data_IF_085747852915
#
_entry.id   IF_085747852915
#
_cell.length_a   1.000
_cell.length_b   1.000
_cell.length_c   1.000
_cell.angle_alpha   90.00
_cell.angle_beta   90.00
_cell.angle_gamma   90.00
#
_symmetry.space_group_name_H-M   'P 1'
#
loop_
_entity.id
_entity.type
_entity.pdbx_description
1 polymer ?
#
# COMPACT_ATOMS: atom_id res chain seq x y z
N UNK A 1 -21.23 -7.79 -3.35
CA UNK A 1 -21.04 -8.91 -4.61
C UNK A 1 -21.55 -8.53 -5.66
N UNK A 2 -20.89 -8.32 -6.94
CA UNK A 2 -21.41 -8.10 -8.16
C UNK A 2 -21.88 -9.54 -8.64
N UNK A 3 -22.45 -9.50 -9.52
CA UNK A 3 -23.19 -11.21 -10.18
C UNK A 3 -22.39 -11.65 -11.21
N UNK A 4 -21.11 -10.97 -11.39
CA UNK A 4 -20.28 -11.76 -12.26
C UNK A 4 -20.73 -12.34 -13.71
N UNK A 5 -22.20 -11.87 -14.35
CA UNK A 5 -22.86 -12.12 -14.65
C UNK A 5 -23.20 -11.44 -15.80
N UNK A 6 -22.54 -11.56 -17.36
CA UNK A 6 -23.22 -10.99 -18.74
C UNK A 6 -24.52 -10.96 -18.94
N UNK A 7 -25.02 -10.05 -19.39
CA UNK A 7 -26.13 -9.68 -19.95
C UNK A 7 -26.31 -8.88 -21.38
N UNK A 8 -27.47 -8.94 -21.94
CA UNK A 8 -27.30 -8.24 -23.60
C UNK A 8 -28.16 -6.73 -23.10
N UNK A 9 -27.41 -6.12 -23.25
CA UNK A 9 -27.82 -4.58 -22.89
C UNK A 9 -29.46 -4.10 -23.58
N UNK A 10 -30.55 -3.21 -22.93
CA UNK A 10 -31.49 -3.75 -23.44
C UNK A 10 -31.93 -2.83 -24.36
N UNK A 11 -31.25 -1.54 -24.50
CA UNK A 11 -31.31 -0.68 -25.73
C UNK A 11 -30.24 -1.08 -27.00
N UNK A 12 -29.13 -1.39 -27.11
CA UNK A 12 -28.32 -1.88 -27.94
C UNK A 12 -27.64 -3.08 -28.52
N UNK A 13 -28.77 -4.19 -27.33
CA UNK A 13 -28.49 -5.47 -27.53
C UNK A 13 -26.69 -6.45 -27.22
N UNK A 14 -25.74 -5.36 -27.17
CA UNK A 14 -24.43 -5.36 -27.06
C UNK A 14 -24.03 -6.15 -25.70
N UNK A 15 -23.35 -7.18 -24.86
CA UNK A 15 -23.37 -8.09 -23.87
C UNK A 15 -22.48 -7.24 -23.47
N UNK A 16 -22.81 -6.89 -22.15
CA UNK A 16 -22.34 -6.14 -20.43
C UNK A 16 -22.35 -6.66 -19.55
N UNK A 17 -21.31 -6.19 -18.76
CA UNK A 17 -21.41 -7.55 -17.16
C UNK A 17 -22.07 -5.71 -16.81
N UNK A 18 -22.81 -6.03 -15.39
CA UNK A 18 -23.76 -4.90 -14.66
C UNK A 18 -23.06 -5.53 -13.33
N UNK A 19 -22.71 -4.71 -12.60
CA UNK A 19 -22.04 -5.01 -11.43
C UNK A 19 -23.27 -4.11 -10.58
N UNK A 20 -23.90 -4.55 -9.64
CA UNK A 20 -25.06 -4.03 -8.96
C UNK A 20 -24.01 -3.69 -6.95
N UNK A 21 -23.77 -2.52 -6.94
CA UNK A 21 -23.75 -1.98 -5.71
C UNK A 21 -24.69 -1.45 -4.75
N UNK A 22 -24.65 -2.12 -3.52
CA UNK A 22 -25.88 -2.36 -2.15
C UNK A 22 -26.19 -0.96 -2.43
N UNK A 23 -25.23 -0.08 -2.95
CA UNK A 23 -25.87 1.33 -2.55
C UNK A 23 -27.01 2.24 -3.85
N UNK A 24 -27.40 0.93 -5.49
CA UNK A 24 -28.48 1.13 -5.89
C UNK A 24 -29.89 0.64 -5.28
N UNK A 25 -29.34 -0.22 -4.52
CA UNK A 25 -31.07 -0.95 -3.67
C UNK A 25 -31.38 -0.05 -2.48
N UNK A 26 -30.28 0.54 -2.07
CA UNK A 26 -30.49 0.98 -0.45
C UNK A 26 -31.59 1.98 -0.29
N UNK A 27 -31.92 2.37 -0.14
CA UNK A 27 -33.03 3.89 0.33
C UNK A 27 -32.08 5.18 0.46
N UNK A 28 -32.10 5.70 -0.64
CA UNK A 28 -31.55 6.84 -0.46
C UNK A 28 -31.94 7.35 0.44
N UNK A 29 -31.79 7.92 1.45
CA UNK A 29 -32.48 8.98 2.52
C UNK A 29 -32.63 10.56 2.17
N UNK A 30 -33.74 11.00 3.01
CA UNK A 30 -33.71 12.08 2.52
C UNK A 30 -32.22 13.40 2.55
N UNK A 31 -32.21 13.29 1.37
CA UNK A 31 -30.73 14.64 1.76
C UNK A 31 -30.82 16.00 2.69
N UNK A 32 -30.08 16.37 3.08
CA UNK A 32 -30.24 17.30 4.26
C UNK A 32 -30.49 18.71 3.08
N UNK A 33 -30.72 19.88 3.09
CA UNK A 33 -30.41 21.48 2.95
C UNK A 33 -29.44 21.90 3.38
N UNK A 34 -28.81 23.01 2.80
CA UNK A 34 -27.58 23.33 3.60
C UNK A 34 -28.32 24.50 4.48
N UNK A 35 -27.52 24.67 5.65
CA UNK A 35 -28.24 25.45 6.19
C UNK A 35 -28.61 27.00 6.24
N UNK A 36 -29.15 27.21 6.00
CA UNK A 36 -29.75 29.04 5.51
C UNK A 36 -28.80 29.90 6.23
N UNK A 37 -28.72 31.54 5.40
CA UNK A 37 -28.16 32.08 6.52
C UNK A 37 -29.74 33.03 7.44
N UNK A 38 -29.40 32.99 8.11
CA UNK A 38 -30.38 33.30 8.96
C UNK A 38 -30.13 34.72 9.53
N UNK A 39 -28.88 35.19 9.94
CA UNK A 39 -28.98 36.60 10.89
C UNK A 39 -28.11 37.44 9.63
N UNK A 40 -28.22 38.45 9.75
CA UNK A 40 -27.43 39.56 9.13
C UNK A 40 -25.60 39.97 9.97
N UNK A 41 -24.83 39.36 9.18
CA UNK A 41 -23.41 39.14 9.71
C UNK A 41 -23.22 37.82 9.58
N UNK A 42 -23.67 36.67 9.48
CA UNK A 42 -23.23 35.65 8.76
C UNK A 42 -22.59 35.47 7.64
N UNK A 43 -21.56 35.11 7.20
CA UNK A 43 -20.80 34.72 6.62
C UNK A 43 -21.88 33.38 5.67
N UNK A 44 -21.67 33.48 4.07
CA UNK A 44 -22.09 33.38 3.14
C UNK A 44 -21.52 32.37 2.37
N UNK A 45 -21.89 30.77 1.63
CA UNK A 45 -21.21 30.24 0.44
C UNK A 45 -20.83 30.96 -0.90
N UNK A 46 -19.64 30.65 -1.07
CA UNK A 46 -19.32 31.62 -2.30
C UNK A 46 -19.93 31.17 -3.53
N UNK A 47 -20.70 29.76 -3.54
CA UNK A 47 -21.35 29.41 -4.60
C UNK A 47 -22.68 29.50 -4.47
N UNK A 48 -23.29 29.69 -3.06
CA UNK A 48 -24.40 29.38 -2.80
C UNK A 48 -25.03 31.00 -1.59
N UNK A 49 -25.53 31.88 -1.87
CA UNK A 49 -25.52 32.85 -1.32
C UNK A 49 -26.31 33.07 0.18
N UNK A 50 -27.21 31.87 -0.22
CA UNK A 50 -28.48 31.61 0.28
C UNK A 50 -28.29 30.44 1.55
N UNK A 51 -26.88 29.73 1.62
CA UNK A 51 -26.24 29.08 2.72
C UNK A 51 -25.48 29.66 3.32
N UNK A 52 -25.43 29.35 4.72
CA UNK A 52 -24.41 29.72 5.65
C UNK A 52 -23.07 28.90 5.55
N UNK A 53 -22.00 29.72 4.72
CA UNK A 53 -20.57 29.01 5.68
C UNK A 53 -20.32 28.65 6.61
N UNK A 54 -19.60 26.83 6.78
CA UNK A 54 -19.58 26.39 7.66
C UNK A 54 -17.83 26.28 7.97
N UNK A 55 -17.06 26.84 6.52
CA UNK A 55 -15.86 26.76 7.09
C UNK A 55 -15.06 27.14 5.73
N UNK A 56 -13.62 27.56 5.74
CA UNK A 56 -13.08 28.31 4.57
C UNK A 56 -12.50 27.08 3.80
N UNK A 57 -12.45 27.34 2.64
CA UNK A 57 -11.34 26.70 2.02
C UNK A 57 -10.30 26.68 1.87
N UNK A 58 -9.28 25.62 2.03
CA UNK A 58 -7.48 25.65 2.82
C UNK A 58 -6.41 26.09 1.30
N UNK A 59 -7.34 25.96 0.42
CA UNK A 59 -6.21 26.46 -0.90
C UNK A 59 -6.99 27.41 -1.09
N UNK A 60 -7.70 28.32 -1.38
CA UNK A 60 -8.35 29.36 -1.59
C UNK A 60 -8.89 30.59 -1.07
N UNK A 61 -9.28 30.22 0.34
CA UNK A 61 -9.56 30.67 1.17
C UNK A 61 -11.45 31.18 0.94
N UNK A 62 -11.71 30.45 -0.06
CA UNK A 62 -13.28 30.83 -0.23
C UNK A 62 -14.23 30.05 0.78
N UNK A 63 -15.10 31.03 1.07
CA UNK A 63 -15.61 30.24 2.52
C UNK A 63 -17.27 29.47 1.61
N UNK A 64 -17.17 28.14 2.18
CA UNK A 64 -17.82 27.00 1.95
C UNK A 64 -18.95 26.82 2.79
N UNK A 65 -19.98 26.12 2.15
CA UNK A 65 -21.55 25.52 2.86
C UNK A 65 -20.88 24.37 3.40
N UNK A 66 -21.83 23.42 4.24
CA UNK A 66 -21.92 22.19 4.54
C UNK A 66 -22.20 21.24 3.17
N UNK A 67 -22.70 21.64 2.13
CA UNK A 67 -22.80 21.28 1.05
C UNK A 67 -21.61 21.16 0.18
N UNK A 68 -20.77 21.86 0.25
CA UNK A 68 -20.05 22.64 -0.88
C UNK A 68 -18.70 21.98 -0.32
N UNK A 69 -18.30 22.20 1.26
CA UNK A 69 -16.88 21.34 1.24
C UNK A 69 -16.68 20.06 1.40
N UNK A 70 -15.21 19.54 1.26
CA UNK A 70 -15.12 18.07 0.74
C UNK A 70 -13.91 18.18 1.84
N UNK A 71 -13.87 17.09 2.77
CA UNK A 71 -12.94 16.62 3.40
C UNK A 71 -12.11 15.97 3.34
N UNK A 72 -10.49 16.18 3.04
CA UNK A 72 -9.22 15.96 2.36
C UNK A 72 -8.13 15.65 3.75
N UNK A 73 -8.16 14.36 4.25
CA UNK A 73 -7.69 14.35 5.74
C UNK A 73 -7.95 15.44 6.88
N UNK A 74 -6.91 16.54 6.70
CA UNK A 74 -7.32 17.33 7.77
C UNK A 74 -7.30 18.97 7.00
N UNK A 75 -8.06 18.68 6.08
CA UNK A 75 -8.05 19.93 5.37
C UNK A 75 -9.94 20.24 4.60
N UNK A 76 -10.13 21.42 4.14
CA UNK A 76 -11.50 21.58 3.60
C UNK A 76 -11.17 22.23 2.62
N UNK A 77 -11.94 21.51 1.77
CA UNK A 77 -11.63 22.01 0.18
C UNK A 77 -12.80 22.40 -0.69
N UNK A 78 -12.94 23.20 -1.83
CA UNK A 78 -14.19 24.19 -2.20
C UNK A 78 -14.11 22.97 -3.63
N UNK A 79 -15.10 22.27 -4.16
CA UNK A 79 -15.08 21.98 -5.98
C UNK A 79 -14.03 22.58 -6.23
N UNK A 80 -13.80 23.41 -6.80
CA UNK A 80 -13.20 24.32 -7.94
C UNK A 80 -11.79 23.24 -7.22
N UNK A 81 -11.29 23.59 -6.32
CA UNK A 81 -10.02 23.45 -5.64
C UNK A 81 -9.41 21.98 -5.84
N UNK A 82 -10.55 20.84 -5.57
CA UNK A 82 -10.63 19.53 -5.49
C UNK A 82 -10.15 19.28 -7.15
N UNK A 83 -10.60 19.44 -8.12
CA UNK A 83 -10.82 19.35 -9.32
C UNK A 83 -9.64 20.26 -10.32
N UNK A 84 -9.09 21.23 -9.57
CA UNK A 84 -8.23 21.55 -9.86
C UNK A 84 -6.87 21.39 -9.03
N UNK A 85 -6.84 20.28 -7.91
CA UNK A 85 -6.07 19.18 -7.35
C UNK A 85 -5.43 18.36 -7.94
N UNK A 86 -6.20 17.39 -8.88
CA UNK A 86 -5.72 16.66 -10.49
C UNK A 86 -4.58 16.86 -10.72
N UNK A 87 -4.35 18.26 -11.14
CA UNK A 87 -3.60 18.54 -12.30
C UNK A 87 -2.03 19.43 -11.72
N UNK A 88 -1.65 20.21 -10.30
CA UNK A 88 -0.91 21.16 -10.08
C UNK A 88 -0.94 20.84 -8.24
N UNK A 89 0.29 20.03 -7.80
CA UNK A 89 1.21 20.16 -6.32
C UNK A 89 0.11 20.30 -5.22
N UNK A 90 1.17 19.35 -4.39
CA UNK A 90 1.12 18.65 -3.07
C UNK A 90 0.09 17.50 -3.04
N UNK A 91 0.64 16.49 -2.55
CA UNK A 91 -0.01 15.12 -2.54
C UNK A 91 -0.20 15.53 -1.13
N UNK A 92 -2.01 15.51 -0.91
CA UNK A 92 -2.60 14.91 -0.38
C UNK A 92 -2.08 13.91 0.77
N UNK A 93 -1.33 13.74 2.01
CA UNK A 93 -0.73 12.86 2.43
C UNK A 93 -1.79 11.86 2.62
N UNK A 94 -2.12 11.18 1.71
CA UNK A 94 -3.01 9.60 2.07
C UNK A 94 -2.02 9.14 2.59
N UNK A 95 -2.37 8.22 3.40
CA UNK A 95 -1.15 7.80 4.68
C UNK A 95 -0.45 6.34 3.63
N UNK A 96 1.01 6.95 3.54
CA UNK A 96 2.14 6.11 2.42
C UNK A 96 1.49 4.88 2.80
N UNK A 97 1.33 3.92 2.53
CA UNK A 97 1.11 2.43 3.34
C UNK A 97 2.49 1.86 1.91
N UNK A 98 3.91 2.15 3.49
CA UNK A 98 5.23 1.11 3.08
C UNK A 98 4.49 -0.03 2.46
N UNK A 99 4.67 -0.34 0.98
CA UNK A 99 5.10 -2.27 1.20
C UNK A 99 6.38 -2.70 1.50
N UNK A 100 5.89 -2.93 2.72
CA UNK A 100 6.87 -4.06 3.46
C UNK A 100 7.00 -5.05 2.38
N UNK A 101 6.24 -5.75 1.35
CA UNK A 101 6.70 -6.86 0.64
C UNK A 101 7.74 -6.68 -0.19
N UNK A 102 7.60 -5.08 -0.81
CA UNK A 102 8.92 -4.82 -1.52
C UNK A 102 10.33 -4.71 -1.42
N UNK A 103 10.04 -4.10 0.27
CA UNK A 103 11.55 -4.07 1.11
C UNK A 103 12.00 -5.31 1.06
N UNK A 104 10.87 -6.26 1.70
CA UNK A 104 11.53 -7.75 2.13
C UNK A 104 12.33 -8.31 0.56
N UNK A 105 11.41 -8.00 -0.48
CA UNK A 105 11.93 -8.97 -1.72
C UNK A 105 13.71 -7.97 -2.66
N UNK A 106 13.41 -6.42 -2.14
CA UNK A 106 14.81 -6.06 -2.19
C UNK A 106 15.81 -6.19 -1.52
N UNK A 107 15.39 -6.41 -0.60
CA UNK A 107 16.57 -6.40 0.68
C UNK A 107 16.88 -8.17 0.25
N UNK A 108 16.20 -9.29 -0.18
CA UNK A 108 16.39 -10.83 -0.38
C UNK A 108 17.28 -10.87 -1.92
N UNK A 109 17.27 -9.58 -2.78
CA UNK A 109 17.68 -9.73 -4.33
C UNK A 109 18.39 -9.01 -4.31
N UNK A 110 18.39 -7.78 -3.39
CA UNK A 110 19.83 -6.60 -3.92
C UNK A 110 21.10 -7.22 -3.43
N UNK A 111 21.42 -7.73 -2.40
CA UNK A 111 22.55 -8.37 -1.43
C UNK A 111 22.80 -9.96 -2.39
N UNK A 112 22.43 -10.17 -3.50
CA UNK A 112 21.90 -10.74 -4.39
C UNK A 112 23.13 -10.86 -5.45
N UNK A 113 23.37 -9.57 -5.95
CA UNK A 113 24.52 -8.78 -6.59
C UNK A 113 25.54 -8.10 -6.25
N UNK A 114 25.58 -8.09 -4.87
CA UNK A 114 27.01 -7.48 -4.16
C UNK A 114 27.32 -8.74 -3.11
N UNK A 115 27.66 -10.09 -3.53
CA UNK A 115 28.71 -11.05 -2.82
C UNK A 115 29.09 -10.72 -1.59
N UNK A 116 29.68 -9.60 -1.44
CA UNK A 116 30.31 -8.85 0.05
C UNK A 116 29.40 -8.74 1.21
N UNK A 117 28.38 -8.79 0.93
CA UNK A 117 27.07 -8.06 2.07
C UNK A 117 26.28 -9.33 2.79
N UNK A 118 26.73 -10.28 2.08
CA UNK A 118 25.51 -11.37 2.57
C UNK A 118 26.02 -12.23 3.73
N UNK A 119 26.85 -12.51 4.67
CA UNK A 119 26.95 -12.65 5.78
C UNK A 119 26.14 -12.01 6.82
N UNK A 120 26.34 -10.72 6.27
CA UNK A 120 25.55 -9.84 7.66
C UNK A 120 24.12 -9.61 7.13
N UNK A 121 23.39 -9.43 5.56
CA UNK A 121 21.98 -9.54 5.28
C UNK A 121 21.05 -10.44 5.61
N UNK A 122 21.29 -11.68 5.20
CA UNK A 122 20.86 -12.56 5.83
C UNK A 122 20.16 -13.24 6.78
N UNK A 123 20.76 -12.99 7.85
CA UNK A 123 19.89 -12.95 9.33
C UNK A 123 18.89 -11.94 9.57
N UNK A 124 19.48 -10.75 9.08
CA UNK A 124 18.52 -9.68 9.29
C UNK A 124 17.19 -9.92 8.49
N UNK A 125 17.21 -10.35 7.27
CA UNK A 125 16.44 -10.42 6.34
C UNK A 125 15.20 -11.72 7.03
N UNK A 126 15.80 -12.81 7.40
CA UNK A 126 14.71 -13.12 8.28
C UNK A 126 14.12 -12.84 9.64
N UNK A 127 15.20 -12.33 10.26
CA UNK A 127 14.33 -12.08 11.19
C UNK A 127 13.26 -10.76 10.71
N UNK A 128 13.51 -9.90 10.06
CA UNK A 128 12.36 -8.82 9.41
C UNK A 128 11.05 -10.01 8.61
N UNK A 129 11.64 -11.17 8.28
CA UNK A 129 10.05 -11.98 7.64
C UNK A 129 9.57 -12.24 8.39
N UNK A 130 10.02 -12.96 9.65
CA UNK A 130 9.36 -13.50 10.78
C UNK A 130 8.83 -13.08 11.63
N UNK A 131 9.26 -11.90 11.85
CA UNK A 131 8.42 -10.89 12.93
C UNK A 131 7.52 -10.64 12.33
N UNK A 132 7.18 -9.87 11.01
CA UNK A 132 6.06 -9.16 9.98
C UNK A 132 5.26 -10.23 9.54
N UNK A 133 5.12 -11.46 10.40
CA UNK A 133 4.30 -12.71 9.51
C UNK A 133 2.96 -12.33 10.07
N UNK A 134 2.59 -11.77 10.92
CA UNK A 134 1.69 -11.29 11.64
C UNK A 134 1.04 -9.93 11.17
N UNK A 135 1.53 -8.66 10.25
CA UNK A 135 1.24 -7.70 10.03
C UNK A 135 -0.12 -7.79 9.05
N UNK A 136 -0.83 -7.04 9.34
CA UNK A 136 -2.01 -7.07 9.17
C UNK A 136 -2.07 -7.10 7.76
N UNK A 137 -2.19 -7.83 6.51
CA UNK A 137 -2.65 -7.55 5.17
C UNK A 137 -3.40 -6.34 4.12
N UNK A 138 -3.14 -5.99 3.44
CA UNK A 138 -3.95 -4.92 2.75
C UNK A 138 -4.96 -5.79 2.01
N UNK A 139 -6.23 -4.61 1.83
CA UNK A 139 -7.50 -5.01 1.08
C UNK A 139 -7.14 -5.38 -0.46
N UNK A 140 -5.66 -5.34 -0.83
CA UNK A 140 -5.75 -6.34 -2.36
C UNK A 140 -5.44 -8.08 -1.50
N UNK A 141 -6.06 -9.09 -2.36
CA UNK A 141 -5.91 -10.60 -2.06
C UNK A 141 -4.07 -10.78 -2.17
N UNK A 142 -3.06 -10.43 -1.78
CA UNK A 142 -1.60 -11.11 -2.46
C UNK A 142 -1.95 -12.84 -1.68
N UNK A 143 -1.38 -13.19 -2.76
CA UNK A 143 -0.99 -14.77 -2.23
C UNK A 143 0.41 -14.94 -1.96
N UNK A 144 0.31 -15.47 -0.69
CA UNK A 144 0.69 -15.78 0.61
C UNK A 144 2.08 -16.97 -0.48
N UNK A 145 2.80 -17.29 -1.56
CA UNK A 145 3.78 -17.51 -2.09
C UNK A 145 5.14 -17.14 -1.78
N UNK A 146 4.84 -15.86 -2.15
CA UNK A 146 6.18 -14.84 -1.54
C UNK A 146 6.68 -15.20 -0.68
N UNK A 147 6.03 -15.08 0.13
CA UNK A 147 6.78 -15.33 1.85
C UNK A 147 7.34 -16.96 1.63
N UNK A 148 6.87 -17.71 1.18
CA UNK A 148 7.45 -18.88 1.08
C UNK A 148 8.65 -18.99 -0.05
N UNK A 149 8.83 -18.68 -0.83
CA UNK A 149 9.47 -18.11 -2.18
C UNK A 149 11.15 -17.11 -1.27
N UNK A 150 10.75 -16.70 -0.53
CA UNK A 150 11.64 -15.77 0.27
C UNK A 150 12.65 -16.88 1.36
N UNK A 151 11.61 -17.29 2.38
CA UNK A 151 12.00 -18.60 2.53
C UNK A 151 13.43 -19.21 2.35
N UNK A 152 13.07 -19.88 0.91
CA UNK A 152 13.77 -20.92 0.28
C UNK A 152 14.95 -20.34 0.08
N UNK A 153 15.18 -18.97 -0.48
CA UNK A 153 16.14 -18.77 -0.88
C UNK A 153 17.05 -18.46 0.11
N UNK A 154 16.42 -17.89 1.10
CA UNK A 154 16.94 -17.68 2.51
C UNK A 154 17.84 -18.78 3.19
N UNK A 155 17.54 -19.83 3.20
CA UNK A 155 17.74 -21.51 3.27
C UNK A 155 18.71 -22.01 2.80
N UNK A 156 18.70 -21.96 1.10
CA UNK A 156 19.40 -22.31 0.19
C UNK A 156 20.67 -21.62 0.49
N UNK A 157 20.59 -20.55 0.78
CA UNK A 157 22.00 -19.54 1.16
C UNK A 157 22.95 -19.86 2.85
N UNK A 158 22.02 -19.59 3.77
CA UNK A 158 22.71 -20.47 4.55
C UNK A 158 23.27 -21.65 4.48
N UNK A 159 23.01 -22.66 3.96
CA UNK A 159 23.21 -24.28 3.44
C UNK A 159 24.85 -23.81 2.42
N UNK A 160 24.54 -23.30 1.46
CA UNK A 160 25.74 -23.11 0.98
C UNK A 160 26.82 -22.57 1.65
N UNK A 161 26.84 -21.53 2.43
CA UNK A 161 28.20 -21.08 3.29
C UNK A 161 28.11 -22.32 4.43
N UNK A 162 27.50 -22.74 4.82
CA UNK A 162 27.96 -24.00 6.12
C UNK A 162 28.58 -24.77 5.02
N UNK A 163 28.33 -25.49 4.19
CA UNK A 163 28.54 -26.24 3.20
C UNK A 163 30.32 -25.82 2.66
N UNK A 164 30.61 -24.27 2.05
CA UNK A 164 31.88 -23.59 2.11
C UNK A 164 32.42 -24.03 3.27
N UNK A 165 32.38 -23.46 4.71
CA UNK A 165 32.78 -22.99 5.20
C UNK A 165 33.50 -24.61 6.51
N UNK A 166 32.30 -25.74 5.93
CA UNK A 166 32.82 -27.02 6.45
C UNK A 166 33.99 -26.90 5.40
N UNK A 167 33.77 -26.89 4.09
CA UNK A 167 35.17 -27.95 3.11
C UNK A 167 36.25 -26.89 3.15
N UNK A 168 36.45 -25.43 3.85
CA UNK A 168 37.79 -24.73 3.85
C UNK A 168 38.05 -25.11 5.37
N UNK A 169 37.65 -25.60 6.62
CA UNK A 169 38.16 -26.39 7.85
C UNK A 169 38.34 -27.76 7.82
N UNK A 170 38.01 -28.40 6.86
CA UNK A 170 37.55 -29.98 6.87
C UNK A 170 39.27 -30.00 5.90
N UNK A 171 39.48 -29.91 4.43
CA UNK A 171 40.38 -29.95 3.77
C UNK A 171 41.78 -29.84 4.43
N UNK A 172 42.11 -28.52 5.14
CA UNK A 172 43.15 -28.69 5.58
C UNK A 172 43.78 -29.36 6.99
N UNK A 173 42.53 -30.08 7.39
CA UNK A 173 42.92 -30.77 8.58
C UNK A 173 43.17 -32.84 7.99
N UNK A 174 42.41 -32.95 6.75
CA UNK A 174 43.07 -34.43 6.38
C UNK A 174 43.52 -34.07 5.72
N UNK A 175 44.39 -33.13 4.90
CA UNK A 175 45.93 -33.02 4.52
C UNK A 175 46.78 -33.31 5.55
N UNK A 176 46.78 -32.14 6.53
CA UNK A 176 47.60 -32.40 7.76
C UNK A 176 47.82 -33.87 8.84
N UNK A 177 46.70 -34.32 8.82
CA UNK A 177 46.97 -35.89 8.87
C UNK A 177 47.40 -37.18 7.77
N UNK A 178 47.33 -36.82 6.77
CA UNK A 178 47.55 -37.32 5.60
C UNK A 178 49.70 -37.36 5.36
N UNK A 179 49.76 -36.01 5.92
CA UNK A 179 51.57 -35.67 5.89
C UNK A 179 52.09 -36.42 6.85
N UNK A 180 50.85 -36.71 8.52
CA UNK A 180 52.02 -37.07 9.85
C UNK A 180 51.45 -38.46 9.88
N UNK A 181 50.88 -39.29 9.02
CA UNK A 181 50.78 -40.46 9.21
C UNK A 181 51.60 -41.68 8.20
N UNK A 182 52.49 -40.85 7.40
CA UNK A 182 53.52 -41.25 6.09
C UNK A 182 54.89 -41.29 6.71
N UNK A 183 55.32 -40.47 7.76
CA UNK A 183 56.62 -39.98 8.36
C UNK A 183 57.17 -40.81 9.95
N UNK A 184 56.63 -42.09 9.80
CA UNK A 184 56.97 -43.53 11.22
C UNK A 184 56.99 -44.56 10.27
#
# INVERSE_FOLDING_TARGET
>A
MGSGRLSACPSCKVVVRADVYPALIRDAGQGRPGDPVTVDGETSCFFHPRNRAVSICARCGRFVCDLCHMDLGNSHLCPVCLEAGGEKDEPVELPRRVLYDEIALALAVYPLLFFFVTPLTAPAALVIAVSRWNAPSSVLPRTRWRYVAAILFAAVQISAWAWISYSQFLAPHLSRQAFLGAGV
#
